data_IF_579196066779
#
_entry.id   IF_579196066779
#
_cell.length_a   1.000
_cell.length_b   1.000
_cell.length_c   1.000
_cell.angle_alpha   90.00
_cell.angle_beta   90.00
_cell.angle_gamma   90.00
#
_symmetry.space_group_name_H-M   'P 1'
#
loop_
_entity.id
_entity.type
_entity.pdbx_description
1 polymer ?
#
# COMPACT_ATOMS: atom_id res chain seq x y z
N UNK A 1 2.27 70.62 -48.25
CA UNK A 1 2.33 69.31 -48.06
C UNK A 1 2.74 68.53 -46.79
N UNK A 2 0.94 68.26 -46.48
CA UNK A 2 0.91 67.78 -45.06
C UNK A 2 0.93 65.78 -45.18
N UNK A 3 1.91 65.24 -44.56
CA UNK A 3 1.79 63.81 -44.43
C UNK A 3 1.34 63.46 -43.10
N UNK A 4 -0.13 62.74 -44.07
CA UNK A 4 -1.17 62.17 -42.63
C UNK A 4 -0.30 60.84 -42.25
N UNK A 5 0.23 60.94 -40.87
CA UNK A 5 0.42 59.61 -40.65
C UNK A 5 -0.88 58.73 -39.96
N UNK A 6 -1.14 58.01 -40.92
CA UNK A 6 -2.39 56.83 -40.32
C UNK A 6 -2.43 56.80 -38.65
N UNK A 7 -2.70 56.27 -37.61
CA UNK A 7 -2.52 55.88 -36.71
C UNK A 7 -2.31 54.28 -36.91
N UNK A 8 -1.77 53.67 -36.73
CA UNK A 8 -1.04 51.94 -36.44
C UNK A 8 -2.65 51.49 -35.11
N UNK A 9 -3.39 50.74 -36.48
CA UNK A 9 -4.76 50.30 -35.12
C UNK A 9 -4.10 48.99 -34.47
N UNK A 10 -4.29 49.49 -33.07
CA UNK A 10 -3.48 48.18 -31.77
C UNK A 10 -4.92 46.99 -31.91
N UNK A 11 -5.55 47.28 -32.75
CA UNK A 11 -6.41 45.90 -33.10
C UNK A 11 -5.98 45.30 -33.65
N UNK A 12 -5.20 45.27 -34.53
CA UNK A 12 -4.75 43.78 -35.00
C UNK A 12 -3.63 43.54 -34.67
N UNK A 13 -2.94 43.56 -33.67
CA UNK A 13 -1.71 43.41 -32.97
C UNK A 13 -2.61 42.42 -31.58
N UNK A 14 -3.69 42.63 -30.89
CA UNK A 14 -4.43 42.17 -30.20
C UNK A 14 -4.80 40.82 -31.02
N UNK A 15 -5.53 40.49 -32.04
CA UNK A 15 -6.26 39.44 -32.77
C UNK A 15 -5.24 38.69 -33.23
N UNK A 16 -4.05 39.20 -33.26
CA UNK A 16 -3.17 37.72 -33.64
C UNK A 16 -2.63 37.37 -32.30
N UNK A 17 -2.39 38.02 -30.77
CA UNK A 17 -1.60 37.11 -29.62
C UNK A 17 -2.93 36.36 -29.21
N UNK A 18 -4.34 36.50 -29.04
CA UNK A 18 -5.34 35.92 -28.81
C UNK A 18 -5.37 34.48 -29.73
N UNK A 19 -5.77 34.77 -31.11
CA UNK A 19 -5.68 33.21 -31.68
C UNK A 19 -4.42 32.32 -31.21
N UNK A 20 -2.49 32.89 -31.77
CA UNK A 20 -1.93 32.09 -31.46
C UNK A 20 -1.97 31.49 -29.83
N UNK A 21 -2.10 32.16 -28.74
CA UNK A 21 -2.57 31.64 -27.70
C UNK A 21 -3.98 30.17 -27.92
N UNK A 22 -4.68 30.38 -28.59
CA UNK A 22 -5.76 29.49 -28.44
C UNK A 22 -5.37 28.19 -28.96
N UNK A 23 -4.65 28.41 -30.08
CA UNK A 23 -3.96 27.05 -30.85
C UNK A 23 -3.09 26.21 -29.42
N UNK A 24 -2.41 26.77 -29.18
CA UNK A 24 -1.11 26.16 -28.20
C UNK A 24 -1.76 25.73 -26.92
N UNK A 25 -2.86 26.44 -26.44
CA UNK A 25 -3.30 26.17 -25.17
C UNK A 25 -4.20 24.17 -25.42
N UNK A 26 -4.27 24.18 -26.50
CA UNK A 26 -5.06 22.77 -26.33
C UNK A 26 -3.77 21.92 -26.45
N UNK A 27 -2.41 22.15 -27.02
CA UNK A 27 -1.41 21.26 -27.35
C UNK A 27 -0.60 21.00 -25.70
N UNK A 28 -1.02 22.38 -24.74
CA UNK A 28 -0.12 21.98 -23.99
C UNK A 28 -1.03 21.73 -23.10
N UNK A 29 -2.13 21.65 -22.96
CA UNK A 29 -3.74 20.74 -21.76
C UNK A 29 -3.64 19.31 -22.43
N UNK A 30 -3.09 18.82 -23.74
CA UNK A 30 -2.90 17.70 -23.74
C UNK A 30 -1.61 16.92 -23.18
N UNK A 31 -0.66 17.80 -23.38
CA UNK A 31 0.75 17.34 -23.15
C UNK A 31 0.61 17.12 -21.40
N UNK A 32 -0.15 18.54 -20.97
CA UNK A 32 -0.25 18.19 -19.31
C UNK A 32 -1.00 16.32 -18.99
N UNK A 33 -2.27 16.30 -19.69
CA UNK A 33 -2.87 15.47 -19.47
C UNK A 33 -1.91 14.17 -19.90
N UNK A 34 -1.59 13.98 -21.04
CA UNK A 34 -0.44 12.83 -21.09
C UNK A 34 0.32 12.55 -19.67
N UNK A 35 1.33 13.62 -19.39
CA UNK A 35 2.28 14.01 -18.25
C UNK A 35 1.62 13.48 -17.37
N UNK A 36 0.59 13.89 -16.73
CA UNK A 36 -0.89 13.29 -15.33
C UNK A 36 -0.83 11.69 -15.79
N UNK A 37 -1.17 11.56 -16.67
CA UNK A 37 -1.34 9.86 -16.79
C UNK A 37 -0.16 9.10 -17.39
N UNK A 38 1.07 9.24 -17.35
CA UNK A 38 2.55 8.82 -17.26
C UNK A 38 3.08 9.04 -15.63
N UNK A 39 2.38 9.87 -14.86
CA UNK A 39 3.40 9.59 -13.60
C UNK A 39 2.02 8.86 -12.96
N UNK A 40 1.01 8.93 -13.31
CA UNK A 40 0.25 8.30 -12.91
C UNK A 40 0.39 6.14 -12.97
N UNK A 41 0.37 6.32 -14.10
CA UNK A 41 1.06 4.61 -14.51
C UNK A 41 1.64 4.27 -13.76
N UNK A 42 2.79 5.18 -13.85
CA UNK A 42 4.57 4.61 -12.78
C UNK A 42 4.35 4.54 -11.23
N UNK A 43 3.58 5.21 -10.82
CA UNK A 43 3.22 5.29 -9.73
C UNK A 43 2.66 3.63 -9.51
N UNK A 44 0.87 3.51 -10.05
CA UNK A 44 0.40 2.64 -10.11
C UNK A 44 1.45 0.90 -10.23
N UNK A 45 2.00 1.23 -11.62
CA UNK A 45 3.09 0.15 -11.48
C UNK A 45 4.00 0.02 -10.34
N UNK A 46 4.78 1.18 -9.61
CA UNK A 46 5.46 1.31 -8.88
C UNK A 46 5.08 0.24 -6.97
N UNK A 47 3.31 0.17 -7.03
CA UNK A 47 3.13 0.28 -6.23
C UNK A 47 2.75 -1.32 -6.37
N UNK A 48 1.99 -1.70 -7.40
CA UNK A 48 2.16 -3.52 -7.56
C UNK A 48 2.95 -4.25 -7.99
N UNK A 49 4.36 -3.43 -8.32
CA UNK A 49 6.00 -4.40 -8.10
C UNK A 49 6.24 -4.48 -6.80
N UNK A 50 5.90 -3.10 -5.82
CA UNK A 50 6.39 -3.17 -4.46
C UNK A 50 5.37 -4.10 -3.66
N UNK A 51 3.99 -4.51 -3.92
CA UNK A 51 3.42 -5.62 -3.56
C UNK A 51 3.61 -6.65 -3.49
N UNK A 52 3.92 -6.99 -5.07
CA UNK A 52 4.29 -8.45 -5.09
C UNK A 52 6.04 -8.68 -4.39
N UNK A 53 6.56 -7.91 -3.92
CA UNK A 53 7.72 -8.16 -3.40
C UNK A 53 7.47 -8.98 -1.83
N UNK A 54 6.68 -7.72 -1.59
CA UNK A 54 6.48 -8.21 -0.20
C UNK A 54 5.81 -9.82 0.27
N UNK A 55 4.36 -9.49 -0.78
CA UNK A 55 4.60 -11.33 -0.58
C UNK A 55 5.06 -12.18 -1.12
N UNK A 56 6.50 -12.01 -1.67
CA UNK A 56 7.13 -13.09 -2.06
C UNK A 56 8.41 -13.77 -0.56
N UNK A 57 8.12 -12.46 0.19
CA UNK A 57 9.06 -12.36 1.39
C UNK A 57 8.96 -13.68 2.22
N UNK A 58 9.77 -14.50 2.78
CA UNK A 58 9.78 -15.69 3.54
C UNK A 58 9.01 -15.28 4.98
N UNK A 59 9.25 -14.07 5.50
CA UNK A 59 8.54 -13.73 6.88
C UNK A 59 6.72 -13.67 6.36
N UNK A 60 6.63 -13.33 5.03
CA UNK A 60 4.98 -12.74 5.24
C UNK A 60 4.59 -14.65 4.49
N UNK A 61 5.47 -15.52 4.14
CA UNK A 61 5.18 -16.76 3.71
C UNK A 61 4.91 -17.60 5.38
N UNK A 62 5.81 -16.83 6.79
CA UNK A 62 5.41 -17.63 7.66
C UNK A 62 4.18 -17.44 8.30
N UNK A 63 3.80 -15.70 8.10
CA UNK A 63 3.08 -14.99 8.61
C UNK A 63 1.23 -15.86 8.41
N UNK A 64 1.34 -16.14 6.84
CA UNK A 64 0.06 -17.17 6.49
C UNK A 64 0.12 -18.23 6.78
N UNK A 65 1.20 -19.07 6.56
CA UNK A 65 1.27 -20.30 7.06
C UNK A 65 0.68 -20.46 8.86
N UNK A 66 1.06 -19.90 9.33
CA UNK A 66 0.45 -19.79 10.88
C UNK A 66 -0.49 -19.50 11.15
N UNK A 67 -0.75 -18.76 10.34
CA UNK A 67 -2.65 -18.18 10.64
C UNK A 67 -3.62 -19.24 9.74
N UNK A 68 -3.11 -19.52 8.66
CA UNK A 68 -4.25 -20.75 8.28
C UNK A 68 -4.40 -21.65 8.90
N UNK A 69 -3.17 -22.22 10.24
CA UNK A 69 -2.98 -23.40 10.66
C UNK A 69 -3.57 -22.97 12.56
N UNK A 70 -4.20 -21.60 12.76
CA UNK A 70 -4.68 -21.52 13.64
C UNK A 70 -5.98 -21.70 13.40
N UNK A 71 -6.48 -22.31 14.91
CA UNK A 71 -7.79 -23.15 15.50
C UNK A 71 -8.67 -21.65 15.59
N UNK A 72 -8.34 -20.78 16.19
CA UNK A 72 -9.12 -19.73 16.96
C UNK A 72 -8.95 -18.60 15.89
N UNK A 73 -8.23 -18.50 14.86
CA UNK A 73 -9.12 -17.85 13.34
C UNK A 73 -10.00 -18.60 12.75
N UNK A 74 -10.11 -19.66 12.90
CA UNK A 74 -11.07 -20.60 11.61
C UNK A 74 -11.69 -20.48 12.57
N UNK A 75 -12.43 -20.49 14.02
CA UNK A 75 -13.46 -20.60 14.80
C UNK A 75 -14.26 -19.06 14.99
N UNK A 76 -13.10 -18.10 14.25
CA UNK A 76 -13.66 -16.57 14.78
C UNK A 76 -14.19 -16.55 13.27
N UNK A 77 -13.59 -16.61 12.25
CA UNK A 77 -13.68 -16.58 10.61
C UNK A 77 -14.39 -17.27 9.93
N UNK A 78 -14.69 -18.61 10.13
CA UNK A 78 -14.93 -19.99 9.35
C UNK A 78 -14.39 -20.24 8.07
N UNK A 79 -14.54 -21.68 7.65
CA UNK A 79 -13.95 -21.55 6.31
C UNK A 79 -14.70 -21.55 5.24
N UNK A 80 -13.95 -20.70 3.72
CA UNK A 80 -12.77 -21.25 3.47
C UNK A 80 -11.94 -19.42 3.98
N UNK A 81 -10.83 -19.54 4.80
CA UNK A 81 -9.94 -17.99 4.79
C UNK A 81 -9.36 -17.87 3.55
N UNK A 82 -9.86 -16.50 3.44
CA UNK A 82 -9.38 -15.57 2.43
C UNK A 82 -8.27 -15.02 2.65
N UNK A 83 -7.59 -14.84 2.25
CA UNK A 83 -6.06 -13.69 2.16
C UNK A 83 -6.25 -12.60 1.46
N UNK A 84 -6.33 -11.33 1.94
CA UNK A 84 -6.76 -10.46 0.91
C UNK A 84 -5.18 -10.03 0.05
N UNK A 85 -5.61 -9.36 -0.92
CA UNK A 85 -4.27 -9.25 -2.17
C UNK A 85 -3.04 -7.92 -1.52
N UNK A 86 -4.28 -7.17 -0.61
CA UNK A 86 -2.71 -5.86 -0.17
C UNK A 86 -2.29 -6.30 0.86
N UNK A 87 -1.34 -6.75 1.00
CA UNK A 87 -0.18 -7.39 2.16
C UNK A 87 0.34 -5.71 2.25
N UNK A 88 0.87 -5.35 3.22
CA UNK A 88 1.42 -3.97 3.96
C UNK A 88 2.19 -4.19 4.94
N UNK A 89 3.16 -3.08 5.69
CA UNK A 89 3.76 -3.52 6.12
C UNK A 89 5.66 -2.94 6.10
N UNK A 90 6.35 -3.53 6.39
CA UNK A 90 8.41 -3.46 6.06
C UNK A 90 9.03 -4.70 6.83
N UNK A 91 10.06 -4.76 6.07
CA UNK A 91 10.94 -5.83 6.41
C UNK A 91 12.02 -5.48 6.02
N UNK A 92 12.65 -5.20 7.32
CA UNK A 92 14.18 -5.08 7.34
C UNK A 92 15.42 -5.95 7.54
N UNK A 93 15.89 -6.01 6.98
CA UNK A 93 17.10 -7.53 6.32
C UNK A 93 18.55 -7.21 7.42
N UNK A 94 18.43 -5.82 7.73
CA UNK A 94 19.73 -5.10 8.50
C UNK A 94 19.41 -5.30 10.07
N UNK A 95 18.09 -4.98 10.58
CA UNK A 95 17.90 -4.84 11.96
C UNK A 95 17.41 -5.88 11.96
N UNK A 96 17.02 -7.17 11.33
CA UNK A 96 16.18 -8.42 11.65
C UNK A 96 14.95 -8.40 12.23
N UNK A 97 14.35 -7.00 11.65
CA UNK A 97 12.94 -6.97 12.40
C UNK A 97 11.75 -6.64 10.84
N UNK A 98 10.58 -7.48 11.10
CA UNK A 98 9.76 -7.34 9.79
C UNK A 98 7.76 -7.05 10.91
N UNK A 99 7.57 -5.84 10.13
CA UNK A 99 5.64 -6.19 10.59
C UNK A 99 5.32 -6.36 9.34
N UNK A 100 4.48 -7.58 9.46
CA UNK A 100 3.55 -7.64 8.44
C UNK A 100 2.33 -7.39 8.33
N UNK A 101 1.50 -6.93 7.95
CA UNK A 101 -0.08 -6.62 8.04
C UNK A 101 -0.84 -7.37 7.30
N UNK A 102 -1.61 -8.06 7.04
CA UNK A 102 -2.29 -8.89 6.41
C UNK A 102 -4.01 -8.77 6.46
N UNK A 103 -4.98 -8.45 5.33
CA UNK A 103 -6.10 -8.36 5.83
C UNK A 103 -6.35 -9.91 5.76
N UNK A 104 -7.23 -10.28 6.32
CA UNK A 104 -8.03 -11.60 6.42
C UNK A 104 -9.50 -11.33 6.21
N UNK A 105 -10.74 -12.79 5.65
CA UNK A 105 -11.87 -12.65 5.31
C UNK A 105 -12.44 -14.13 5.62
N UNK A 106 -13.29 -14.06 5.70
CA UNK A 106 -14.23 -15.79 6.26
C UNK A 106 -15.21 -15.36 6.34
N UNK A 107 -15.89 -16.60 5.82
CA UNK A 107 -17.74 -16.45 6.00
C UNK A 107 -18.17 -15.79 7.07
N UNK A 108 -17.84 -15.77 8.22
CA UNK A 108 -18.38 -15.04 9.34
C UNK A 108 -17.64 -13.86 9.71
N UNK A 109 -16.58 -12.94 8.99
CA UNK A 109 -16.47 -11.86 9.16
C UNK A 109 -14.70 -11.45 8.01
N UNK A 110 -14.61 -10.10 8.34
CA UNK A 110 -13.19 -9.80 7.83
C UNK A 110 -12.73 -8.88 9.20
N UNK A 111 -11.08 -9.05 8.86
CA UNK A 111 -10.14 -8.24 9.81
C UNK A 111 -8.67 -8.44 9.72
N UNK A 112 -8.07 -8.04 9.69
CA UNK A 112 -6.69 -7.63 9.68
C UNK A 112 -5.69 -8.44 10.97
N UNK A 113 -4.67 -9.17 10.32
CA UNK A 113 -3.76 -10.01 11.00
C UNK A 113 -2.62 -8.82 11.34
N UNK A 114 -1.63 -8.74 12.59
CA UNK A 114 -0.79 -7.95 12.68
C UNK A 114 0.27 -8.90 12.86
N UNK A 115 1.32 -9.40 12.44
CA UNK A 115 2.81 -9.90 12.69
C UNK A 115 3.66 -9.23 12.73
N UNK A 116 4.33 -9.35 13.77
CA UNK A 116 5.87 -8.79 14.54
C UNK A 116 6.57 -10.38 13.76
N UNK A 117 7.62 -10.09 13.37
CA UNK A 117 8.92 -11.28 13.19
C UNK A 117 9.67 -10.42 13.51
N UNK A 118 10.90 -11.25 14.07
CA UNK A 118 12.21 -10.89 14.17
C UNK A 118 13.29 -12.38 13.83
N UNK A 119 14.40 -11.86 12.99
CA UNK A 119 15.23 -12.56 12.20
C UNK A 119 16.14 -13.17 13.61
N UNK A 120 16.40 -14.27 13.81
CA UNK A 120 17.14 -15.05 14.85
C UNK A 120 18.16 -16.03 14.32
N UNK A 121 19.51 -16.26 14.11
CA UNK A 121 20.26 -16.94 13.33
C UNK A 121 20.16 -17.03 11.65
N UNK A 122 19.66 -16.08 11.53
CA UNK A 122 19.19 -16.15 10.29
C UNK A 122 18.18 -16.81 9.62
N UNK A 123 17.40 -17.61 10.14
CA UNK A 123 15.83 -17.33 10.17
C UNK A 123 14.66 -16.57 10.85
N UNK A 124 13.35 -16.28 10.00
CA UNK A 124 12.43 -15.40 10.78
C UNK A 124 11.66 -16.02 11.86
N UNK A 125 11.32 -15.66 12.74
CA UNK A 125 10.79 -16.26 14.45
C UNK A 125 9.35 -15.30 14.12
N UNK A 126 8.45 -15.57 14.34
CA UNK A 126 7.16 -14.92 14.81
C UNK A 126 7.28 -14.64 16.08
N UNK A 127 7.25 -13.09 16.42
CA UNK A 127 7.39 -12.72 17.65
C UNK A 127 5.86 -12.14 18.20
N UNK A 128 5.07 -11.83 17.24
CA UNK A 128 3.72 -11.85 17.87
C UNK A 128 2.79 -11.83 16.70
N UNK A 129 1.22 -12.23 16.49
CA UNK A 129 0.50 -12.84 15.86
C UNK A 129 -1.06 -12.03 16.52
N UNK A 130 -1.49 -11.28 16.00
CA UNK A 130 -2.95 -10.58 16.60
C UNK A 130 -3.47 -10.14 15.52
N UNK A 131 -5.00 -10.89 15.71
CA UNK A 131 -5.72 -11.35 14.51
C UNK A 131 -6.95 -9.62 15.13
N UNK A 132 -7.11 -8.57 14.55
CA UNK A 132 -8.27 -7.82 14.94
C UNK A 132 -9.26 -7.66 14.06
N UNK A 133 -10.77 -8.01 14.19
CA UNK A 133 -12.06 -8.30 13.31
C UNK A 133 -12.44 -6.99 13.32
N UNK A 134 -13.58 -6.77 12.41
CA UNK A 134 -14.14 -5.38 12.01
C UNK A 134 -15.67 -5.39 13.01
N UNK A 135 -14.83 -3.97 13.35
CA UNK A 135 -15.49 -4.19 14.97
C UNK A 135 -15.65 -4.82 16.39
N UNK A 136 -14.74 -5.35 16.28
CA UNK A 136 -13.98 -6.34 17.43
C UNK A 136 -13.60 -5.10 18.31
N UNK A 137 -13.70 -5.55 19.69
CA UNK A 137 -12.77 -3.95 20.71
C UNK A 137 -11.88 -4.86 20.87
N UNK A 138 -11.98 -6.39 20.92
CA UNK A 138 -10.57 -6.98 21.26
C UNK A 138 -9.75 -7.55 20.31
N UNK A 139 -8.42 -8.12 20.78
CA UNK A 139 -7.59 -7.82 19.74
C UNK A 139 -7.41 -9.53 20.09
N UNK A 140 -7.31 -10.62 19.34
CA UNK A 140 -7.27 -12.57 19.52
C UNK A 140 -5.52 -12.31 19.31
N UNK A 141 -5.03 -13.09 19.93
CA UNK A 141 -3.22 -13.46 20.10
C UNK A 141 -3.55 -14.74 19.53
N UNK A 142 -3.10 -14.82 18.39
CA UNK A 142 -2.78 -16.60 17.74
C UNK A 142 -1.85 -16.87 18.05
N UNK A 143 -0.41 -16.73 18.88
CA UNK A 143 0.07 -17.58 19.15
C UNK A 143 0.36 -18.20 20.34
N UNK A 144 0.55 -19.74 20.19
CA UNK A 144 0.00 -20.08 21.20
C UNK A 144 0.55 -19.84 22.51
N UNK A 145 0.14 -20.22 23.43
CA UNK A 145 0.90 -19.44 24.99
C UNK A 145 2.20 -20.24 25.21
N UNK A 146 3.17 -20.73 24.46
CA UNK A 146 4.61 -21.06 24.97
C UNK A 146 5.39 -20.01 25.61
N UNK A 147 5.00 -18.64 25.42
CA UNK A 147 5.43 -17.52 26.11
C UNK A 147 4.82 -17.28 27.23
N UNK A 148 4.32 -17.78 28.29
CA UNK A 148 3.83 -17.60 29.48
C UNK A 148 5.13 -18.41 30.32
N UNK A 149 5.62 -19.54 30.04
CA UNK A 149 6.28 -20.10 30.78
C UNK A 149 7.88 -19.92 31.08
N UNK A 150 8.24 -18.68 29.76
CA UNK A 150 9.13 -18.34 30.23
C UNK A 150 9.71 -17.30 31.14
N UNK A 151 8.12 -16.82 31.58
CA UNK A 151 8.21 -15.70 32.82
C UNK A 151 8.39 -16.11 34.01
N UNK A 152 7.26 -17.32 34.15
CA UNK A 152 7.63 -18.04 35.64
C UNK A 152 8.79 -18.46 35.89
N UNK A 153 9.83 -19.23 35.06
CA UNK A 153 10.92 -19.66 35.48
C UNK A 153 12.02 -18.87 35.54
N UNK A 154 11.79 -17.88 35.76
CA UNK A 154 12.42 -16.53 36.16
C UNK A 154 12.34 -15.57 37.55
N UNK A 155 11.50 -16.63 38.23
CA UNK A 155 11.18 -15.94 39.21
C UNK A 155 12.01 -16.78 40.70
#
# INVERSE_FOLDING_TARGET
>A
MWRESRPITDSQAQASFTSWLGSRWKTMALALIVLFALVWLTVVLVVTWAAAQMRSSDATKLTIATAETSPALTETLGHPLKIGALISGYVSASDGKALVIVPVSGPHGNGVLYAELRRQTGAWQLKSLIFRGDGATANLDLLPVQKQNSKELSR
#
